data_IF_133641944426
#
_entry.id   IF_133641944426
#
_cell.length_a   1.000
_cell.length_b   1.000
_cell.length_c   1.000
_cell.angle_alpha   90.00
_cell.angle_beta   90.00
_cell.angle_gamma   90.00
#
_symmetry.space_group_name_H-M   'P 1'
#
loop_
_entity.id
_entity.type
_entity.pdbx_description
1 polymer ?
#
# COMPACT_ATOMS: atom_id res chain seq x y z
N UNK A 1 12.44 -5.53 11.23
CA UNK A 1 11.04 -4.40 11.97
C UNK A 1 10.02 -5.04 10.91
N UNK A 2 10.00 -4.64 9.40
CA UNK A 2 8.67 -4.69 9.20
C UNK A 2 8.57 -6.13 8.18
N UNK A 3 8.76 -6.96 8.70
CA UNK A 3 8.59 -8.23 8.52
C UNK A 3 7.66 -8.77 9.58
N UNK A 4 7.85 -8.44 10.66
CA UNK A 4 7.19 -8.72 12.43
C UNK A 4 5.92 -8.07 12.11
N UNK A 5 5.96 -6.66 11.76
CA UNK A 5 4.62 -6.24 11.68
C UNK A 5 3.65 -6.62 10.87
N UNK A 6 4.14 -6.54 9.40
CA UNK A 6 2.94 -7.67 8.60
C UNK A 6 2.50 -9.01 8.85
N UNK A 7 3.66 -9.81 9.56
CA UNK A 7 3.47 -10.94 10.24
C UNK A 7 1.98 -10.89 11.46
N UNK A 8 2.37 -10.08 12.28
CA UNK A 8 1.05 -9.50 13.33
C UNK A 8 -0.15 -9.26 12.86
N UNK A 9 -0.46 -8.51 11.55
CA UNK A 9 -1.18 -8.47 10.86
C UNK A 9 -2.22 -9.39 10.64
N UNK A 10 -1.14 -9.95 9.25
CA UNK A 10 -1.81 -11.27 8.87
C UNK A 10 -2.55 -12.30 10.11
N UNK A 11 -1.31 -12.36 11.15
CA UNK A 11 -2.10 -13.37 12.12
C UNK A 11 -3.50 -13.30 12.29
N UNK A 12 -3.88 -12.24 12.52
CA UNK A 12 -5.92 -11.74 12.71
C UNK A 12 -6.79 -12.13 11.38
N UNK A 13 -5.83 -12.97 10.40
CA UNK A 13 -6.42 -13.32 9.26
C UNK A 13 -7.27 -12.53 8.53
N UNK A 14 -7.03 -11.56 7.97
CA UNK A 14 -8.32 -10.87 7.41
C UNK A 14 -8.33 -10.85 6.26
N UNK A 15 -9.89 -10.41 5.53
CA UNK A 15 -9.79 -10.82 4.24
C UNK A 15 -8.84 -9.68 2.97
N UNK A 16 -8.91 -8.42 3.80
CA UNK A 16 -7.99 -7.32 3.01
C UNK A 16 -6.80 -6.48 4.13
N UNK A 17 -6.01 -6.43 3.58
CA UNK A 17 -4.84 -5.64 3.83
C UNK A 17 -4.43 -4.53 2.92
N UNK A 18 -4.32 -3.63 4.29
CA UNK A 18 -3.55 -2.21 3.58
C UNK A 18 -1.89 -2.30 4.17
N UNK A 19 -1.49 -1.88 3.07
CA UNK A 19 0.01 -1.53 3.19
C UNK A 19 0.88 -0.43 3.06
N UNK A 20 1.71 0.66 4.37
CA UNK A 20 1.72 1.54 3.22
C UNK A 20 3.18 1.19 3.43
N UNK A 21 3.82 1.89 2.39
CA UNK A 21 5.31 1.51 1.41
C UNK A 21 5.64 0.74 2.51
N UNK A 22 5.39 -0.97 1.97
CA UNK A 22 6.04 -2.13 2.40
C UNK A 22 8.01 -1.91 2.12
N UNK A 23 8.24 -1.45 1.48
CA UNK A 23 9.57 -1.68 0.75
C UNK A 23 10.26 -0.84 1.38
N UNK A 24 10.16 0.32 1.59
CA UNK A 24 10.68 1.80 2.00
C UNK A 24 11.90 1.16 2.92
N UNK A 25 12.96 1.81 2.88
CA UNK A 25 14.20 1.62 3.34
C UNK A 25 15.04 0.26 3.41
N UNK A 26 14.63 -0.53 2.14
CA UNK A 26 14.99 -1.63 2.21
C UNK A 26 16.10 -2.28 0.96
N UNK A 27 16.63 -2.84 0.38
CA UNK A 27 17.88 -2.97 -0.78
C UNK A 27 16.39 -3.57 -1.57
N UNK A 28 17.08 -4.04 -3.02
CA UNK A 28 16.32 -4.58 -4.12
C UNK A 28 15.49 -6.07 -3.31
N UNK A 29 16.75 -6.78 -3.06
CA UNK A 29 16.64 -8.37 -2.87
C UNK A 29 15.73 -8.48 -1.77
N UNK A 30 16.00 -7.61 -0.65
CA UNK A 30 14.87 -7.72 0.29
C UNK A 30 13.44 -7.58 0.39
N UNK A 31 13.28 -6.33 -0.41
CA UNK A 31 12.13 -5.82 -0.79
C UNK A 31 11.11 -7.06 -1.42
N UNK A 32 12.19 -7.63 -2.70
CA UNK A 32 11.50 -8.23 -3.55
C UNK A 32 11.45 -9.93 -2.31
N UNK A 33 11.76 -10.14 -1.82
CA UNK A 33 11.72 -11.48 -0.62
C UNK A 33 10.17 -10.95 0.27
N UNK A 34 10.08 -9.50 0.51
CA UNK A 34 8.92 -9.20 1.41
C UNK A 34 7.83 -9.54 0.29
N UNK A 35 7.77 -8.98 -1.02
CA UNK A 35 7.08 -8.87 -1.84
C UNK A 35 6.36 -10.48 -2.54
N UNK A 36 7.31 -10.88 -2.58
CA UNK A 36 7.41 -12.52 -2.87
C UNK A 36 5.85 -12.83 -1.78
N UNK A 37 6.31 -12.72 -0.46
CA UNK A 37 5.68 -13.06 0.88
C UNK A 37 4.17 -12.48 0.71
N UNK A 38 4.16 -11.40 0.40
CA UNK A 38 2.49 -10.38 0.26
C UNK A 38 1.71 -10.94 -0.79
N UNK A 39 2.41 -11.57 -2.25
CA UNK A 39 2.57 -12.25 -3.11
C UNK A 39 1.64 -13.72 -2.46
N UNK A 40 1.87 -14.25 -2.26
CA UNK A 40 1.48 -15.34 -1.53
C UNK A 40 0.85 -15.51 -0.69
N UNK A 41 0.44 -14.41 0.04
CA UNK A 41 -1.01 -14.24 0.93
C UNK A 41 -2.14 -13.86 -0.07
N UNK A 42 -1.81 -12.85 -0.63
CA UNK A 42 -2.87 -12.33 -2.29
C UNK A 42 -3.16 -13.54 -3.17
N UNK A 43 -2.41 -14.66 -3.38
CA UNK A 43 -2.73 -15.82 -3.86
C UNK A 43 -3.30 -16.60 -3.07
N UNK A 44 -3.62 -16.51 -1.55
CA UNK A 44 -4.32 -17.47 -0.65
C UNK A 44 -5.75 -16.61 -0.77
N UNK A 45 -6.52 -15.55 -1.78
CA UNK A 45 -7.93 -15.23 -1.92
C UNK A 45 -7.71 -14.15 -0.65
N UNK A 46 -6.99 -13.22 -0.74
CA UNK A 46 -7.05 -12.06 0.11
C UNK A 46 -6.69 -10.91 -0.79
N UNK A 47 -7.39 -9.86 -0.26
CA UNK A 47 -7.20 -8.68 -1.18
C UNK A 47 -6.42 -8.14 -0.36
N UNK A 48 -5.20 -7.40 -1.38
CA UNK A 48 -3.79 -6.48 -1.12
C UNK A 48 -3.84 -4.98 -1.40
N UNK A 49 -4.00 -4.00 -0.74
CA UNK A 49 -4.28 -2.66 -1.44
C UNK A 49 -2.47 -2.45 -1.01
N UNK A 50 -1.72 -1.73 -1.32
CA UNK A 50 -0.65 -1.11 -1.12
C UNK A 50 0.29 -0.06 -1.91
N UNK A 51 0.58 0.93 -0.92
CA UNK A 51 1.11 2.21 -2.08
C UNK A 51 2.36 1.86 -1.96
N UNK A 52 3.51 2.16 -3.35
CA UNK A 52 5.01 1.80 -3.10
C UNK A 52 5.43 2.54 -4.09
N UNK A 53 6.41 3.56 -3.58
CA UNK A 53 7.66 4.56 -3.88
C UNK A 53 8.53 4.02 -5.07
N UNK A 54 8.52 3.85 -6.22
CA UNK A 54 9.36 3.82 -7.58
C UNK A 54 9.53 1.90 -7.01
N UNK A 55 9.13 0.79 -7.38
CA UNK A 55 9.44 -0.43 -7.52
C UNK A 55 10.39 -0.51 -8.24
N UNK A 56 11.25 -1.72 -8.32
CA UNK A 56 12.18 -2.27 -9.14
C UNK A 56 10.94 -3.27 -9.97
N UNK A 57 11.61 -3.47 -11.44
CA UNK A 57 11.10 -4.16 -12.06
C UNK A 57 10.64 -5.57 -11.57
N UNK A 58 11.60 -6.23 -10.87
CA UNK A 58 11.13 -7.45 -10.33
C UNK A 58 9.79 -7.16 -9.12
N UNK A 59 9.54 -6.05 -8.51
CA UNK A 59 8.35 -6.14 -7.70
C UNK A 59 7.43 -5.64 -8.52
N UNK A 60 7.77 -4.59 -8.94
CA UNK A 60 6.60 -4.27 -10.20
C UNK A 60 5.49 -5.19 -10.66
N UNK A 61 6.30 -6.17 -11.17
CA UNK A 61 5.85 -7.13 -12.06
C UNK A 61 4.70 -8.24 -11.07
N UNK A 62 4.99 -8.17 -9.87
CA UNK A 62 3.94 -8.92 -8.78
C UNK A 62 2.82 -8.25 -9.18
N UNK A 63 2.32 -7.50 -9.33
CA UNK A 63 0.95 -6.99 -9.31
C UNK A 63 0.26 -6.66 -10.18
N UNK A 64 -1.17 -6.90 -9.96
CA UNK A 64 -2.14 -7.18 -10.94
C UNK A 64 -2.61 -6.06 -10.97
N UNK A 65 -2.88 -5.07 -10.82
CA UNK A 65 -3.67 -4.02 -10.71
C UNK A 65 -2.96 -2.46 -10.61
N UNK A 66 -2.93 -1.13 -11.31
CA UNK A 66 -2.44 -0.10 -10.53
C UNK A 66 -3.41 1.12 -10.69
N UNK A 67 -3.60 1.49 -9.44
CA UNK A 67 -3.72 2.98 -9.74
C UNK A 67 -2.77 3.73 -9.33
N UNK A 68 -2.41 4.92 -10.97
CA UNK A 68 -1.34 5.88 -10.75
C UNK A 68 -2.28 7.06 -10.88
N UNK A 69 -1.71 8.14 -9.79
CA UNK A 69 -2.04 9.39 -9.68
C UNK A 69 -0.94 10.58 -9.87
N UNK A 70 -1.79 11.32 -10.64
CA UNK A 70 -0.67 12.71 -10.55
C UNK A 70 -0.85 13.72 -8.92
N UNK A 71 -0.02 14.68 -9.04
CA UNK A 71 -0.19 15.79 -7.87
C UNK A 71 -1.75 16.35 -8.22
N UNK A 72 -2.24 16.83 -6.92
CA UNK A 72 -3.88 16.58 -6.65
C UNK A 72 -4.45 15.49 -6.14
N UNK A 73 -3.87 14.33 -6.65
CA UNK A 73 -4.96 13.31 -6.21
C UNK A 73 -5.73 12.49 -7.14
N UNK A 74 -5.55 13.26 -8.17
CA UNK A 74 -6.28 13.01 -9.79
C UNK A 74 -5.53 11.30 -10.57
N UNK A 75 -6.59 10.93 -10.68
CA UNK A 75 -6.23 9.48 -11.40
C UNK A 75 -5.73 9.39 -12.81
N UNK A 76 -4.50 8.98 -13.30
CA UNK A 76 -4.18 9.09 -14.94
C UNK A 76 -4.49 7.68 -15.53
N UNK A 77 -4.14 6.69 -14.45
CA UNK A 77 -4.31 4.95 -14.93
C UNK A 77 -5.18 4.57 -13.47
N UNK A 78 -5.99 3.45 -14.33
CA UNK A 78 -6.71 2.85 -12.61
C UNK A 78 -6.70 1.61 -14.14
N UNK A 79 -6.46 0.22 -13.66
CA UNK A 79 -6.89 -0.88 -14.64
C UNK A 79 -5.66 -1.94 -13.94
N UNK A 80 -5.95 -3.31 -15.00
CA UNK A 80 -5.09 -4.18 -14.84
C UNK A 80 -3.64 -3.77 -15.62
N UNK A 81 -2.49 -4.49 -15.16
CA UNK A 81 -1.08 -4.52 -15.57
C UNK A 81 -1.10 -5.75 -16.54
N UNK A 82 -1.74 -6.14 -16.94
CA UNK A 82 -1.31 -7.79 -17.74
C UNK A 82 0.26 -8.31 -17.47
N UNK A 83 0.14 -9.30 -18.63
CA UNK A 83 1.69 -9.91 -18.36
C UNK A 83 3.01 -8.50 -18.44
N UNK A 84 3.60 -8.74 -17.04
CA UNK A 84 4.89 -7.39 -17.63
C UNK A 84 4.44 -6.19 -17.43
N UNK A 85 3.37 -5.69 -17.00
CA UNK A 85 2.95 -4.47 -17.75
C UNK A 85 2.64 -3.57 -18.81
N UNK A 86 2.38 -4.97 -19.59
CA UNK A 86 1.94 -4.63 -21.01
C UNK A 86 0.59 -3.80 -21.24
N UNK A 87 -0.06 -3.78 -20.31
CA UNK A 87 -1.24 -2.58 -20.73
C UNK A 87 -1.64 -1.86 -20.13
N UNK A 88 -0.74 -1.50 -19.33
CA UNK A 88 -0.29 -0.11 -18.57
C UNK A 88 0.91 0.51 -19.98
N UNK A 89 1.86 0.08 -20.62
CA UNK A 89 2.70 0.71 -21.29
C UNK A 89 2.01 0.85 -22.79
N UNK A 90 1.35 0.29 -23.31
CA UNK A 90 0.48 0.17 -24.36
C UNK A 90 -0.54 1.23 -24.65
N UNK A 91 -1.06 1.92 -23.04
CA UNK A 91 -2.40 2.90 -23.27
C UNK A 91 -1.58 3.96 -22.56
N UNK A 92 -0.29 4.00 -22.25
CA UNK A 92 1.13 4.93 -22.15
C UNK A 92 1.27 5.30 -23.41
N UNK A 93 1.92 4.42 -24.52
CA UNK A 93 2.41 4.39 -25.48
C UNK A 93 1.65 5.32 -26.80
N UNK A 94 -0.17 4.71 -26.53
CA UNK A 94 -1.25 5.35 -27.25
C UNK A 94 -1.24 6.70 -27.41
N UNK A 95 -0.61 7.39 -26.35
CA UNK A 95 -1.27 8.69 -26.58
C UNK A 95 0.06 9.75 -27.16
N UNK A 96 -0.41 10.58 -27.99
CA UNK A 96 0.48 11.13 -29.15
C UNK A 96 1.65 11.22 -28.84
N UNK A 97 1.97 12.15 -27.71
CA UNK A 97 3.19 12.75 -26.94
C UNK A 97 4.37 11.91 -26.37
N UNK A 98 3.91 10.66 -26.24
CA UNK A 98 4.56 10.19 -25.34
C UNK A 98 5.70 9.14 -26.17
N UNK A 99 6.52 8.96 -25.62
CA UNK A 99 8.28 8.28 -26.01
C UNK A 99 7.81 6.85 -25.78
N UNK A 100 7.86 5.96 -26.58
CA UNK A 100 7.81 4.43 -26.10
C UNK A 100 8.64 3.97 -25.31
N UNK A 101 8.11 3.06 -24.17
CA UNK A 101 8.95 2.44 -23.07
C UNK A 101 10.47 1.96 -24.03
N UNK A 102 11.67 2.46 -23.76
CA UNK A 102 12.97 1.42 -24.21
C UNK A 102 12.97 0.23 -24.04
N UNK A 103 13.55 -0.72 -24.68
CA UNK A 103 13.33 -1.99 -24.28
C UNK A 103 14.32 -2.22 -23.31
N UNK A 104 14.03 -3.25 -22.13
CA UNK A 104 14.79 -3.43 -21.04
C UNK A 104 15.03 -2.17 -20.09
N UNK A 105 13.77 -1.18 -20.06
CA UNK A 105 13.70 -0.16 -19.18
C UNK A 105 12.85 -0.93 -18.07
N UNK A 106 12.67 -0.41 -16.86
CA UNK A 106 11.41 -0.48 -15.66
C UNK A 106 10.22 0.27 -16.30
N UNK A 107 9.24 -0.27 -16.36
CA UNK A 107 8.38 0.40 -16.67
C UNK A 107 7.66 1.82 -15.37
N UNK A 108 8.14 1.08 -14.74
CA UNK A 108 7.71 1.86 -13.22
C UNK A 108 8.29 3.16 -13.07
N UNK A 109 9.96 3.44 -13.17
CA UNK A 109 10.00 4.92 -13.23
C UNK A 109 9.88 5.75 -14.60
N UNK A 110 9.80 4.86 -15.88
CA UNK A 110 9.08 5.40 -17.24
C UNK A 110 7.48 6.12 -16.94
N UNK A 111 6.73 5.47 -16.35
CA UNK A 111 5.28 5.97 -16.56
C UNK A 111 5.46 7.44 -15.91
N UNK A 112 6.61 7.16 -14.11
CA UNK A 112 6.09 8.13 -13.74
C UNK A 112 6.87 9.76 -14.39
N UNK A 113 7.75 9.40 -15.02
CA UNK A 113 8.90 10.36 -15.74
C UNK A 113 7.66 10.88 -17.29
N UNK A 114 6.87 10.12 -17.44
CA UNK A 114 6.03 10.19 -18.66
C UNK A 114 4.60 11.21 -18.44
N UNK A 115 4.40 11.08 -17.03
CA UNK A 115 3.36 11.62 -16.44
C UNK A 115 3.61 13.20 -15.53
N UNK A 116 5.04 13.43 -16.28
CA UNK A 116 5.66 14.44 -15.68
C UNK A 116 5.55 14.62 -13.98
N UNK A 117 5.79 13.38 -13.10
CA UNK A 117 6.30 12.85 -11.97
C UNK A 117 7.60 13.64 -11.64
N UNK A 118 8.38 13.11 -12.71
CA UNK A 118 9.91 13.57 -12.93
C UNK A 118 10.31 14.90 -13.12
N UNK A 119 12.15 14.56 -13.24
CA UNK A 119 12.47 16.03 -13.12
C UNK A 119 12.71 16.28 -14.13
N UNK A 120 12.43 15.68 -15.34
CA UNK A 120 13.06 16.44 -16.41
C UNK A 120 12.20 16.67 -17.48
N UNK A 121 10.86 16.21 -17.66
CA UNK A 121 10.09 16.46 -18.96
C UNK A 121 9.07 17.93 -18.42
N UNK A 122 9.44 19.06 -18.80
CA UNK A 122 8.64 20.20 -19.11
C UNK A 122 7.33 20.17 -19.99
N UNK A 123 7.30 19.05 -20.79
CA UNK A 123 6.53 19.29 -22.46
C UNK A 123 5.61 17.93 -21.40
N UNK A 124 5.65 17.19 -20.90
CA UNK A 124 4.60 16.44 -20.09
C UNK A 124 4.02 17.42 -18.95
N UNK A 125 4.10 19.05 -18.96
CA UNK A 125 2.77 20.01 -18.01
C UNK A 125 2.33 20.38 -18.63
N UNK A 126 2.38 20.40 -20.02
CA UNK A 126 1.20 20.93 -20.73
C UNK A 126 0.07 19.52 -21.36
N UNK A 127 0.23 18.51 -21.26
CA UNK A 127 -0.59 17.33 -21.65
C UNK A 127 -1.78 17.01 -19.54
N UNK A 128 -2.86 17.31 -20.15
CA UNK A 128 -3.79 16.84 -19.02
C UNK A 128 -4.43 15.08 -19.38
N UNK A 129 -3.47 14.46 -18.33
CA UNK A 129 -3.46 13.18 -18.21
C UNK A 129 -4.71 12.82 -17.91
N UNK A 130 -5.26 13.11 -17.19
CA UNK A 130 -6.65 13.53 -16.28
C UNK A 130 -8.16 13.13 -17.83
N UNK A 131 -7.85 14.31 -17.94
CA UNK A 131 -8.92 14.59 -19.59
C UNK A 131 -8.08 13.02 -20.72
N UNK A 132 -7.61 12.82 -20.97
CA UNK A 132 -6.84 11.89 -21.73
C UNK A 132 -7.03 10.90 -21.32
N UNK A 133 -7.37 10.29 -19.44
CA UNK A 133 -7.55 8.93 -18.65
C UNK A 133 -8.72 9.17 -19.14
N UNK A 134 -9.90 10.17 -18.63
CA UNK A 134 -11.21 9.98 -18.93
C UNK A 134 -12.03 9.93 -20.27
N UNK A 135 -11.28 9.88 -21.18
CA UNK A 135 -11.71 9.35 -22.64
C UNK A 135 -11.84 8.23 -23.25
N UNK A 136 -10.41 7.98 -22.55
CA UNK A 136 -9.96 6.67 -22.57
C UNK A 136 -10.67 5.30 -22.52
N UNK A 137 -10.61 4.56 -23.28
CA UNK A 137 -11.50 2.72 -23.34
C UNK A 137 -11.02 2.20 -21.97
N UNK A 138 -9.62 2.78 -21.52
CA UNK A 138 -9.43 1.89 -20.44
C UNK A 138 -10.78 2.70 -19.24
N UNK A 139 -10.71 3.79 -19.14
CA UNK A 139 -11.81 4.57 -17.90
C UNK A 139 -13.15 4.09 -18.63
N UNK A 140 -13.74 3.63 -19.77
CA UNK A 140 -14.58 3.41 -20.40
C UNK A 140 -15.00 1.88 -19.27
N UNK A 141 -14.10 1.59 -19.70
CA UNK A 141 -14.11 -0.07 -18.53
C UNK A 141 -14.38 -0.39 -17.73
N UNK A 142 -13.41 0.66 -16.75
CA UNK A 142 -13.60 0.93 -15.26
C UNK A 142 -14.80 1.38 -14.95
N UNK A 143 -15.65 2.09 -15.82
CA UNK A 143 -16.69 2.35 -15.15
C UNK A 143 -18.03 1.66 -15.35
N UNK A 144 -17.68 0.58 -16.67
CA UNK A 144 -18.48 -0.37 -17.00
C UNK A 144 -18.27 -1.85 -16.00
N UNK A 145 -17.30 -2.25 -15.28
CA UNK A 145 -16.90 -2.63 -13.85
C UNK A 145 -17.23 -1.85 -12.74
N UNK A 146 -17.29 -0.88 -12.52
CA UNK A 146 -18.06 -0.39 -11.55
C UNK A 146 -19.57 -0.49 -11.18
N UNK A 147 -19.78 -0.23 -12.57
CA UNK A 147 -21.42 -0.31 -12.68
C UNK A 147 -22.10 -1.77 -12.24
N UNK A 148 -21.23 -2.71 -12.47
CA UNK A 148 -21.77 -4.00 -12.41
C UNK A 148 -22.79 -4.39 -10.51
N UNK A 149 -23.81 -4.88 -10.24
CA UNK A 149 -24.47 -4.85 -9.25
C UNK A 149 -23.48 -5.51 -7.99
N UNK A 150 -23.46 -5.29 -6.97
CA UNK A 150 -22.69 -4.85 -6.07
C UNK A 150 -21.42 -4.61 -5.62
N UNK A 151 -20.69 -3.85 -6.27
CA UNK A 151 -19.39 -3.16 -6.26
C UNK A 151 -19.67 -1.31 -5.68
N UNK A 152 -20.76 -0.59 -6.86
CA UNK A 152 -21.25 0.14 -6.40
C UNK A 152 -22.91 0.63 -6.34
N UNK A 153 -23.23 -0.30 -6.77
CA UNK A 153 -24.69 -0.74 -6.72
C UNK A 153 -25.00 -1.60 -5.82
N UNK A 154 -26.08 -1.71 -4.99
CA UNK A 154 -26.96 -2.63 -4.18
C UNK A 154 -27.03 -4.19 -5.27
N UNK A 155 -26.58 -5.24 -4.70
CA UNK A 155 -27.03 -6.21 -5.71
C UNK A 155 -27.75 -7.26 -4.52
N UNK A 156 -28.60 -7.79 -5.43
CA UNK A 156 -29.63 -8.89 -4.55
C UNK A 156 -28.89 -10.13 -3.99
N UNK A 157 -27.46 -10.30 -5.31
CA UNK A 157 -26.70 -11.52 -4.73
C UNK A 157 -25.88 -11.19 -3.85
N UNK A 158 -25.37 -10.41 -3.34
CA UNK A 158 -24.24 -10.45 -2.46
C UNK A 158 -24.57 -8.93 -1.45
N UNK A 159 -25.32 -9.16 -0.10
CA UNK A 159 -25.77 -8.58 0.91
C UNK A 159 -24.73 -7.73 1.33
N UNK A 160 -25.01 -6.94 1.94
CA UNK A 160 -23.69 -5.98 2.49
C UNK A 160 -23.51 -6.45 3.87
N UNK A 161 -21.76 -6.13 3.80
CA UNK A 161 -21.32 -6.89 4.97
C UNK A 161 -21.21 -6.27 6.07
N UNK A 162 -22.16 -6.68 7.50
CA UNK A 162 -22.47 -6.26 8.55
C UNK A 162 -20.95 -6.96 9.63
N UNK A 163 -20.64 -5.90 10.25
CA UNK A 163 -20.18 -6.35 11.20
C UNK A 163 -20.62 -6.04 12.65
N UNK A 164 -20.97 -7.25 13.41
CA UNK A 164 -21.70 -7.63 14.40
C UNK A 164 -20.92 -7.58 15.64
N UNK A 165 -19.49 -7.13 15.49
CA UNK A 165 -18.75 -6.26 16.94
C UNK A 165 -18.11 -5.82 15.88
N UNK A 166 -17.57 -4.73 16.96
CA UNK A 166 -16.43 -3.57 16.80
C UNK A 166 -15.45 -4.10 17.07
N UNK A 167 -15.26 -5.49 18.19
CA UNK A 167 -13.91 -5.78 18.11
C UNK A 167 -13.77 -7.02 18.51
N UNK A 168 -12.42 -7.54 17.89
CA UNK A 168 -12.27 -9.06 18.51
C UNK A 168 -12.48 -9.78 19.80
N UNK A 169 -12.54 -9.02 20.70
CA UNK A 169 -12.60 -9.78 21.85
C UNK A 169 -12.99 -8.76 23.19
N UNK A 170 -13.40 -9.16 24.24
CA UNK A 170 -14.03 -8.20 25.48
C UNK A 170 -12.69 -7.38 26.05
N UNK A 171 -13.19 -6.19 26.67
CA UNK A 171 -12.64 -5.04 27.36
C UNK A 171 -11.29 -5.69 28.42
N UNK A 172 -11.77 -6.48 29.08
CA UNK A 172 -11.34 -7.07 30.30
C UNK A 172 -10.30 -8.23 30.17
N UNK A 173 -10.46 -8.67 28.56
CA UNK A 173 -9.46 -9.63 27.97
C UNK A 173 -8.43 -8.87 27.34
N UNK A 174 -8.25 -7.75 26.67
CA UNK A 174 -7.87 -6.76 26.05
C UNK A 174 -6.68 -5.86 27.18
N UNK A 175 -7.34 -5.44 28.37
CA UNK A 175 -6.93 -5.04 29.55
C UNK A 175 -6.10 -6.47 30.29
N UNK A 176 -6.12 -7.54 30.44
CA UNK A 176 -5.38 -8.14 31.01
C UNK A 176 -4.01 -8.61 30.03
N UNK A 177 -4.12 -8.66 28.83
CA UNK A 177 -3.03 -8.85 27.76
C UNK A 177 -2.05 -7.74 27.76
N UNK A 178 -2.90 -6.24 27.84
CA UNK A 178 -2.06 -5.23 27.83
C UNK A 178 -1.43 -4.95 29.39
N UNK A 179 -1.72 -5.25 30.38
CA UNK A 179 -0.80 -5.21 31.48
C UNK A 179 0.10 -6.47 32.18
N UNK A 180 -0.03 -7.40 31.14
CA UNK A 180 0.83 -8.65 31.23
C UNK A 180 2.17 -8.36 29.83
N UNK A 181 1.46 -7.63 28.61
CA UNK A 181 2.58 -7.24 27.84
C UNK A 181 3.56 -5.85 29.04
N UNK A 182 3.10 -5.18 29.76
CA UNK A 182 3.50 -4.00 29.82
C UNK A 182 4.23 -4.48 31.39
N UNK A 183 3.71 -5.24 31.93
CA UNK A 183 4.73 -6.17 33.01
C UNK A 183 6.05 -6.53 32.81
N UNK A 184 5.55 -7.54 31.61
CA UNK A 184 7.21 -8.27 30.85
C UNK A 184 7.90 -7.12 30.05
N UNK A 185 7.24 -6.19 29.57
CA UNK A 185 8.29 -5.41 29.15
C UNK A 185 9.51 -4.33 29.94
N UNK A 186 8.14 -3.71 31.48
CA UNK A 186 9.40 -3.42 32.51
C UNK A 186 10.10 -4.25 33.04
N UNK A 187 9.89 -5.35 33.41
CA UNK A 187 10.82 -6.33 33.85
C UNK A 187 11.85 -6.73 33.40
N UNK A 188 11.92 -6.78 31.92
CA UNK A 188 12.91 -6.86 30.95
C UNK A 188 13.92 -5.14 30.80
N UNK A 189 13.41 -4.28 31.20
CA UNK A 189 13.72 -2.97 31.47
C UNK A 189 14.50 -2.46 32.38
N UNK A 190 15.62 -3.06 33.14
CA UNK A 190 15.72 -3.06 34.83
C UNK A 190 16.37 -1.73 34.50
N UNK A 191 17.48 -1.24 33.78
CA UNK A 191 18.35 0.11 33.96
C UNK A 191 17.46 1.01 33.78
N UNK A 192 15.95 1.03 32.35
CA UNK A 192 15.14 2.39 32.92
C UNK A 192 14.38 2.50 33.98
N UNK A 193 13.42 1.49 34.48
CA UNK A 193 13.18 1.48 35.39
C UNK A 193 14.22 2.17 36.95
N UNK A 194 15.83 1.34 36.82
CA UNK A 194 16.17 2.28 37.61
C UNK A 194 16.55 3.89 38.12
N UNK A 195 16.85 4.27 36.10
CA UNK A 195 16.86 5.42 35.55
C UNK A 195 15.44 6.42 36.73
N UNK A 196 14.38 6.40 36.01
CA UNK A 196 13.02 6.53 36.61
C UNK A 196 12.82 6.38 38.13
N UNK A 197 13.24 5.63 38.83
CA UNK A 197 13.48 5.44 40.67
C UNK A 197 14.52 6.07 40.84
N UNK A 198 15.97 6.52 40.30
CA UNK A 198 17.06 7.64 40.57
C UNK A 198 16.26 9.23 40.53
N UNK A 199 16.28 9.47 39.42
CA UNK A 199 15.45 10.63 38.91
C UNK A 199 14.07 10.98 40.10
N UNK A 200 13.02 10.15 40.09
CA UNK A 200 12.36 10.45 41.03
C UNK A 200 12.71 10.58 42.61
N UNK A 201 13.66 9.53 43.06
CA UNK A 201 14.36 9.86 44.12
C UNK A 201 15.16 11.61 44.45
N UNK A 202 15.51 11.98 43.43
CA UNK A 202 16.58 13.20 43.15
C UNK A 202 15.63 14.07 43.44
N UNK A 203 14.23 14.20 42.21
CA UNK A 203 13.39 15.32 42.43
C UNK A 203 12.72 15.03 43.61
N UNK A 204 12.55 14.48 44.16
CA UNK A 204 12.08 14.97 45.98
C UNK A 204 13.27 15.57 46.93
N UNK A 205 14.61 15.78 46.55
CA UNK A 205 15.24 15.65 47.24
C UNK A 205 15.75 17.36 46.54
N UNK A 206 15.29 17.81 45.43
CA UNK A 206 15.58 19.12 44.98
C UNK A 206 14.53 20.43 45.61
N UNK A 207 13.17 19.66 46.26
CA UNK A 207 12.02 20.93 45.95
C UNK A 207 11.99 20.98 48.46
N UNK A 208 12.90 20.21 48.85
CA UNK A 208 13.14 20.59 50.11
C UNK A 208 14.34 21.35 50.27
#
# INVERSE_FOLDING_TARGET
MKRLTIGVELAAQPSILFLDEPTSGLDAHSAKVIMDGVRKVADSGRTIVCTIHQPSSDVFFLFDHLILLKRGGESVFVGELGTRCQKLVKYLESVPTVKPCPPKQNPAPWMLEVIGAGVSNERARDLDFVDIFSKSEEKRHLDDMLQQPGITTTSPEWPEVTFMKKRASKGSTQMYFLMKRFLNLYWRSPAFNLTLWITRRTAVWSVV
#
